data_IF_831664043490
#
_entry.id   IF_831664043490
#
_cell.length_a   1.000
_cell.length_b   1.000
_cell.length_c   1.000
_cell.angle_alpha   90.00
_cell.angle_beta   90.00
_cell.angle_gamma   90.00
#
_symmetry.space_group_name_H-M   'P 1'
#
loop_
_entity.id
_entity.type
_entity.pdbx_description
1 polymer ?
#
# COMPACT_ATOMS: atom_id res chain seq x y z
N UNK A 1 13.28 17.01 -17.55
CA UNK A 1 12.65 16.02 -16.50
C UNK A 1 12.02 16.65 -15.28
N UNK A 2 10.89 15.85 -14.69
CA UNK A 2 10.62 16.43 -13.78
C UNK A 2 10.21 15.03 -12.67
N UNK A 3 9.79 15.59 -11.03
CA UNK A 3 9.36 14.27 -10.59
C UNK A 3 7.98 13.94 -11.06
N UNK A 4 8.05 12.40 -10.61
CA UNK A 4 6.42 12.17 -11.09
C UNK A 4 5.59 12.37 -10.01
N UNK A 5 5.70 12.76 -8.22
CA UNK A 5 4.93 12.92 -7.64
C UNK A 5 4.16 14.53 -7.81
N UNK A 6 4.81 15.15 -8.74
CA UNK A 6 4.12 15.92 -9.00
C UNK A 6 2.47 15.97 -9.56
N UNK A 7 2.42 14.81 -10.00
CA UNK A 7 1.19 14.25 -11.03
C UNK A 7 0.44 13.51 -9.59
N UNK A 8 0.98 12.29 -9.16
CA UNK A 8 0.66 11.36 -8.43
C UNK A 8 1.97 10.52 -7.81
N UNK A 9 1.67 10.29 -6.42
CA UNK A 9 3.27 9.40 -6.00
C UNK A 9 3.31 7.80 -6.00
N UNK A 10 1.94 7.35 -6.85
CA UNK A 10 1.84 5.73 -7.41
C UNK A 10 2.67 5.75 -8.06
N UNK A 11 3.58 5.04 -8.76
CA UNK A 11 4.05 3.98 -10.15
C UNK A 11 3.39 3.53 -10.66
N UNK A 12 2.20 4.00 -11.29
CA UNK A 12 1.11 2.76 -11.91
C UNK A 12 1.80 3.01 -13.41
N UNK A 13 2.31 4.38 -14.22
CA UNK A 13 2.27 4.33 -15.50
C UNK A 13 3.36 3.36 -16.17
N UNK A 14 4.17 2.96 -15.21
CA UNK A 14 5.53 2.05 -16.08
C UNK A 14 5.18 0.64 -15.67
N UNK A 15 4.14 0.22 -15.17
CA UNK A 15 3.24 -1.44 -15.01
C UNK A 15 1.57 -1.09 -15.31
N UNK A 16 1.09 -0.08 -15.73
CA UNK A 16 -0.01 -0.21 -16.64
C UNK A 16 -0.19 -1.04 -17.85
N UNK A 17 0.83 -1.49 -18.58
CA UNK A 17 0.30 -1.75 -20.04
C UNK A 17 0.22 -0.91 -20.84
N UNK A 18 0.60 0.45 -20.62
CA UNK A 18 0.00 1.39 -21.79
C UNK A 18 1.24 1.76 -22.90
N UNK A 19 2.47 1.88 -21.76
CA UNK A 19 4.00 1.64 -23.02
C UNK A 19 4.43 0.62 -23.61
N UNK A 20 4.27 -0.46 -22.90
CA UNK A 20 4.27 -2.00 -23.32
C UNK A 20 3.42 -2.46 -22.65
N UNK A 21 3.08 -3.72 -23.44
CA UNK A 21 1.91 -4.99 -23.26
C UNK A 21 2.46 -5.86 -22.23
N UNK A 22 4.12 -5.96 -22.48
CA UNK A 22 5.27 -7.06 -21.35
C UNK A 22 5.36 -6.33 -20.00
N UNK A 23 5.11 -5.05 -19.95
CA UNK A 23 4.75 -4.41 -18.75
C UNK A 23 3.19 -4.53 -18.07
N UNK A 24 2.36 -5.21 -18.57
CA UNK A 24 0.98 -5.03 -18.15
C UNK A 24 0.91 -6.33 -16.78
N UNK A 25 0.49 -5.18 -15.73
CA UNK A 25 0.87 -6.39 -14.44
C UNK A 25 -0.94 -6.92 -13.93
N UNK A 26 -0.61 -8.35 -13.84
CA UNK A 26 -1.80 -9.02 -13.44
C UNK A 26 -2.23 -8.68 -11.66
N UNK A 27 -0.91 -8.49 -10.92
CA UNK A 27 -1.10 -7.71 -9.63
C UNK A 27 0.18 -6.98 -9.76
N UNK A 28 -0.47 -6.00 -8.42
CA UNK A 28 -0.06 -4.47 -8.01
C UNK A 28 0.52 -4.58 -6.58
N UNK A 29 0.66 -4.51 -6.54
CA UNK A 29 1.38 -4.15 -4.56
C UNK A 29 1.79 -2.76 -4.46
N UNK A 30 0.93 -1.72 -4.18
CA UNK A 30 1.24 -0.23 -3.75
C UNK A 30 1.72 -0.33 -2.24
N UNK A 31 3.10 0.40 -2.51
CA UNK A 31 3.27 0.31 -0.82
C UNK A 31 3.31 1.92 -0.48
N UNK A 32 2.37 2.81 -0.42
CA UNK A 32 1.97 4.06 -0.15
C UNK A 32 2.39 4.90 1.01
N UNK A 33 3.63 5.90 0.80
CA UNK A 33 4.25 6.72 2.02
C UNK A 33 3.74 8.17 1.41
N UNK A 34 3.12 8.39 1.00
CA UNK A 34 2.80 9.88 0.84
C UNK A 34 2.39 10.46 2.32
N UNK A 35 2.66 11.61 2.13
CA UNK A 35 2.12 12.59 3.28
C UNK A 35 0.79 12.87 3.73
N UNK A 36 0.08 12.99 2.77
CA UNK A 36 -1.66 13.04 2.97
C UNK A 36 -2.15 11.56 2.77
N UNK A 37 -1.88 10.29 3.65
CA UNK A 37 -2.21 9.24 3.31
C UNK A 37 -3.61 9.21 4.00
N UNK A 38 -4.25 9.99 4.84
CA UNK A 38 -5.66 10.03 5.66
C UNK A 38 -6.74 10.22 3.96
N UNK A 39 -6.58 11.48 3.21
CA UNK A 39 -7.66 11.19 1.47
C UNK A 39 -7.29 10.00 1.40
N UNK A 40 -5.97 9.13 1.39
CA UNK A 40 -5.65 8.14 0.05
C UNK A 40 -6.26 8.88 -1.40
N UNK A 41 -5.71 10.49 -1.72
CA UNK A 41 -5.67 10.70 -2.86
C UNK A 41 -4.93 10.15 -4.17
N UNK A 42 -3.99 9.66 -3.81
CA UNK A 42 -2.86 9.43 -4.69
C UNK A 42 -3.34 8.14 -5.17
N UNK A 43 -4.08 7.05 -4.26
CA UNK A 43 -4.84 6.09 -5.31
C UNK A 43 -5.69 6.74 -6.16
N UNK A 44 -6.80 7.63 -5.77
CA UNK A 44 -7.61 8.09 -6.55
C UNK A 44 -7.01 8.76 -7.91
N UNK A 45 -6.01 9.26 -8.09
CA UNK A 45 -4.81 10.02 -9.09
C UNK A 45 -4.79 8.64 -9.98
N UNK A 46 -4.48 7.88 -9.53
CA UNK A 46 -3.73 6.63 -10.06
C UNK A 46 -5.40 6.10 -10.91
N UNK A 47 -6.45 5.93 -10.36
CA UNK A 47 -7.61 5.45 -10.36
C UNK A 47 -7.97 6.54 -11.87
N UNK A 48 -8.10 7.59 -12.08
CA UNK A 48 -8.32 8.35 -12.32
C UNK A 48 -7.52 8.45 -14.00
N UNK A 49 -6.17 8.26 -13.51
CA UNK A 49 -5.05 8.23 -14.90
C UNK A 49 -5.38 7.06 -15.55
N UNK A 50 -5.71 5.96 -15.11
CA UNK A 50 -6.17 4.77 -15.86
C UNK A 50 -7.28 4.86 -16.44
N UNK A 51 -7.96 5.41 -16.04
CA UNK A 51 -9.48 5.90 -16.30
C UNK A 51 -9.45 6.51 -17.59
N UNK A 52 -9.10 7.56 -17.36
CA UNK A 52 -8.45 8.47 -18.43
C UNK A 52 -7.49 8.37 -19.37
N UNK A 53 -6.75 7.11 -19.56
CA UNK A 53 -6.18 6.54 -20.61
C UNK A 53 -6.64 5.48 -21.24
N UNK A 54 -7.62 4.96 -20.51
CA UNK A 54 -8.96 3.62 -21.18
C UNK A 54 -8.43 2.18 -20.33
N UNK A 55 -7.22 2.34 -19.30
CA UNK A 55 -6.41 1.09 -19.06
C UNK A 55 -8.11 0.91 -17.83
N UNK A 56 -7.72 -0.87 -17.68
CA UNK A 56 -8.20 -1.21 -17.00
C UNK A 56 -7.86 -1.29 -15.50
N UNK A 57 -8.61 -0.96 -14.44
CA UNK A 57 -8.34 -0.67 -13.18
C UNK A 57 -9.53 -1.19 -12.22
N UNK A 58 -9.11 -2.08 -10.96
CA UNK A 58 -10.61 -2.56 -10.21
C UNK A 58 -11.63 -1.15 -9.92
N UNK A 59 -12.62 -1.42 -9.47
CA UNK A 59 -13.05 -0.43 -8.38
C UNK A 59 -12.55 -0.12 -7.18
N UNK A 60 -12.75 0.60 -6.87
CA UNK A 60 -12.37 1.27 -5.41
C UNK A 60 -13.19 1.55 -4.47
N UNK A 61 -13.18 1.38 -3.02
CA UNK A 61 -13.88 1.20 -1.88
C UNK A 61 -13.22 1.95 -0.71
N UNK A 62 -12.98 3.28 -1.40
CA UNK A 62 -12.52 4.58 -0.52
C UNK A 62 -12.75 4.53 0.90
N UNK A 63 -14.20 4.17 1.36
CA UNK A 63 -14.34 3.89 2.76
C UNK A 63 -13.27 3.16 4.11
N UNK A 64 -12.67 4.01 4.91
CA UNK A 64 -12.22 3.90 5.94
C UNK A 64 -10.86 3.21 5.35
N UNK A 65 -10.38 3.27 4.23
CA UNK A 65 -9.20 3.24 3.57
C UNK A 65 -7.32 3.46 4.64
N UNK A 66 -7.81 4.49 4.88
CA UNK A 66 -6.58 5.23 5.76
C UNK A 66 -6.59 4.82 7.16
N UNK A 67 -7.44 3.31 7.54
CA UNK A 67 -7.61 2.31 9.13
C UNK A 67 -7.19 0.92 8.75
N UNK A 68 -6.78 0.99 7.39
CA UNK A 68 -6.51 -0.82 7.27
C UNK A 68 -5.04 -0.41 6.99
N UNK A 69 -3.86 -2.02 7.39
CA UNK A 69 -2.79 -1.77 6.95
C UNK A 69 -2.58 -2.57 5.19
N UNK A 70 -3.87 -3.36 5.28
CA UNK A 70 -3.87 -3.55 3.56
C UNK A 70 -5.53 -3.76 2.66
N UNK A 71 -5.59 -3.14 2.10
CA UNK A 71 -6.73 -2.93 0.89
C UNK A 71 -6.55 -3.92 -0.25
N UNK A 72 -7.61 -4.75 -0.44
CA UNK A 72 -7.46 -5.71 -1.51
C UNK A 72 -8.20 -5.33 -2.51
N UNK A 73 -8.40 -5.17 -4.28
CA UNK A 73 -9.30 -4.79 -4.57
C UNK A 73 -9.36 -5.27 -6.08
N UNK A 74 -9.98 -6.21 -6.37
CA UNK A 74 -10.39 -7.16 -7.47
C UNK A 74 -11.60 -6.67 -8.70
N UNK A 75 -11.62 -7.16 -10.37
CA UNK A 75 -12.69 -7.41 -10.80
C UNK A 75 -12.43 -9.15 -10.67
N UNK A 76 -13.98 -9.04 -10.56
CA UNK A 76 -14.44 -10.60 -10.82
C UNK A 76 -14.86 -11.38 -11.97
N UNK A 77 -15.23 -10.60 -12.64
CA UNK A 77 -16.41 -10.79 -13.70
C UNK A 77 -14.92 -10.32 -14.93
N UNK A 78 -14.25 -9.34 -14.80
CA UNK A 78 -13.10 -9.34 -16.21
C UNK A 78 -11.68 -10.01 -15.22
N UNK A 79 -11.33 -10.75 -16.29
CA UNK A 79 -9.85 -11.17 -15.70
C UNK A 79 -8.89 -10.15 -16.21
N UNK A 80 -9.11 -9.15 -17.23
CA UNK A 80 -7.92 -8.32 -17.76
C UNK A 80 -7.71 -7.13 -16.88
N UNK A 81 -8.59 -6.89 -15.72
CA UNK A 81 -8.56 -5.95 -14.67
C UNK A 81 -7.41 -6.54 -13.52
N UNK A 82 -6.34 -5.80 -13.56
CA UNK A 82 -5.60 -6.34 -12.21
C UNK A 82 -5.73 -6.26 -10.94
N UNK A 83 -5.21 -7.31 -9.62
CA UNK A 83 -5.98 -7.35 -8.56
C UNK A 83 -4.62 -6.10 -8.45
N UNK A 84 -5.39 -5.18 -7.19
CA UNK A 84 -4.14 -4.13 -6.38
C UNK A 84 -4.25 -4.39 -5.20
N UNK A 85 -3.04 -4.86 -4.26
CA UNK A 85 -3.60 -5.22 -3.21
C UNK A 85 -2.39 -3.32 -2.33
N UNK A 86 -3.56 -2.51 -2.01
CA UNK A 86 -2.63 -1.21 -1.19
C UNK A 86 -2.19 -1.48 0.12
N UNK A 87 -1.27 -0.61 0.65
CA UNK A 87 -0.41 -0.63 1.84
C UNK A 87 -0.30 0.73 1.93
N UNK A 88 -1.34 1.21 2.92
CA UNK A 88 -0.84 2.78 3.16
C UNK A 88 0.02 2.39 4.51
N UNK A 89 1.01 3.64 4.45
CA UNK A 89 2.09 3.53 6.04
C UNK A 89 1.11 4.26 7.25
N UNK A 90 0.47 3.12 7.82
CA UNK A 90 -0.19 3.65 9.18
C UNK A 90 -0.15 2.71 9.89
N UNK A 91 -0.98 3.01 11.59
CA UNK A 91 -0.58 2.10 12.44
C UNK A 91 -2.70 1.43 12.36
N UNK A 92 -2.46 0.56 11.61
CA UNK A 92 -4.00 -0.33 12.04
C UNK A 92 -3.79 -0.55 13.34
N UNK A 93 -4.85 -0.19 14.17
CA UNK A 93 -4.94 -0.21 15.70
C UNK A 93 -5.60 -2.10 15.61
N UNK A 94 -6.19 -2.10 15.06
CA UNK A 94 -7.10 -3.43 15.28
C UNK A 94 -6.30 -4.81 14.62
N UNK A 95 -5.05 -4.49 14.12
CA UNK A 95 -4.39 -5.55 13.16
C UNK A 95 -3.46 -5.80 14.32
N UNK A 96 -3.03 -4.03 14.61
CA UNK A 96 -2.14 -4.03 16.16
C UNK A 96 -2.15 -4.87 17.54
N UNK A 97 -2.93 -4.77 17.91
CA UNK A 97 -4.05 -5.19 18.89
C UNK A 97 -4.28 -6.93 18.78
N UNK A 98 -4.34 -7.10 17.58
CA UNK A 98 -4.78 -8.39 17.10
C UNK A 98 -3.23 -9.23 17.30
N UNK A 99 -2.01 -8.72 16.99
CA UNK A 99 -0.52 -9.14 16.58
C UNK A 99 0.44 -8.89 17.96
N UNK A 100 0.34 -7.96 18.32
CA UNK A 100 1.36 -7.66 19.31
C UNK A 100 2.16 -8.22 20.14
N UNK A 101 1.21 -9.33 20.75
CA UNK A 101 1.92 -10.50 21.20
C UNK A 101 1.82 -11.83 21.37
N UNK A 102 1.78 -11.51 19.68
CA UNK A 102 1.76 -13.04 19.41
C UNK A 102 2.89 -13.43 18.85
N UNK A 103 3.76 -15.29 19.08
CA UNK A 103 5.01 -15.29 18.85
C UNK A 103 5.54 -14.97 17.30
N UNK A 104 6.71 -14.13 17.18
CA UNK A 104 7.33 -13.75 16.38
C UNK A 104 6.79 -12.06 16.00
N UNK A 105 5.59 -11.57 16.93
CA UNK A 105 5.38 -10.22 16.67
C UNK A 105 6.30 -9.06 18.04
N UNK A 106 6.22 -9.75 18.89
CA UNK A 106 6.53 -9.63 20.40
C UNK A 106 7.72 -8.19 19.78
N UNK A 107 8.99 -8.56 19.02
CA UNK A 107 10.07 -7.60 18.75
C UNK A 107 9.53 -6.35 18.16
N UNK A 108 8.53 -5.78 17.69
CA UNK A 108 7.85 -4.88 17.09
C UNK A 108 7.36 -4.13 17.90
N UNK A 109 6.78 -4.34 19.43
CA UNK A 109 6.59 -3.45 20.53
C UNK A 109 7.62 -2.54 21.23
N UNK A 110 8.87 -2.62 20.69
CA UNK A 110 9.78 -1.68 21.04
C UNK A 110 9.74 -0.31 20.23
N UNK A 111 9.32 -1.02 19.08
CA UNK A 111 9.02 0.64 18.01
C UNK A 111 7.72 0.83 17.85
N UNK A 112 6.59 -0.27 17.70
CA UNK A 112 5.11 0.55 17.48
C UNK A 112 4.33 0.67 19.16
N UNK A 113 4.43 0.83 19.76
CA UNK A 113 4.09 1.21 21.04
C UNK A 113 3.54 2.34 20.93
N UNK A 114 4.96 2.89 21.13
CA UNK A 114 4.72 4.35 21.11
C UNK A 114 4.65 5.40 19.93
N UNK A 115 4.53 4.33 18.79
CA UNK A 115 4.72 5.05 17.15
C UNK A 115 3.53 5.09 16.52
N UNK A 116 2.90 6.42 16.20
CA UNK A 116 2.57 5.92 15.02
C UNK A 116 2.79 7.08 13.50
N UNK A 117 2.76 6.43 12.42
CA UNK A 117 3.19 7.20 11.51
C UNK A 117 2.84 8.58 10.84
N UNK A 118 1.58 8.39 11.28
CA UNK A 118 0.70 9.41 10.53
C UNK A 118 0.67 10.46 11.60
N UNK A 119 0.88 10.57 12.96
CA UNK A 119 1.15 11.31 13.98
C UNK A 119 2.56 11.94 13.98
N UNK A 120 3.24 11.34 13.46
CA UNK A 120 4.89 11.18 13.06
C UNK A 120 5.01 12.53 12.04
N UNK A 121 4.17 12.15 10.67
CA UNK A 121 4.57 13.17 9.46
C UNK A 121 3.95 14.40 10.00
N UNK A 122 2.34 14.83 10.36
CA UNK A 122 2.11 15.97 10.81
C UNK A 122 3.31 16.67 11.93
N UNK A 123 3.93 16.18 12.35
CA UNK A 123 4.55 16.71 14.09
C UNK A 123 5.22 15.98 14.13
N UNK A 124 6.67 15.32 13.57
CA UNK A 124 7.66 14.91 14.30
C UNK A 124 8.87 14.71 12.80
N UNK A 125 9.58 13.49 12.77
CA UNK A 125 10.44 13.60 12.12
C UNK A 125 10.28 12.69 10.81
N UNK A 126 8.99 12.46 10.21
CA UNK A 126 8.82 11.77 9.12
C UNK A 126 8.27 12.75 8.32
N UNK A 127 8.22 14.17 8.14
CA UNK A 127 8.05 14.72 7.47
C UNK A 127 8.84 14.73 6.07
N UNK A 128 8.70 14.89 4.86
CA UNK A 128 9.13 15.02 3.37
C UNK A 128 10.23 15.88 3.31
N UNK A 129 10.05 16.58 4.04
CA UNK A 129 11.36 17.56 3.99
C UNK A 129 12.64 17.26 4.78
N UNK A 130 12.46 15.97 6.02
CA UNK A 130 13.72 15.51 6.89
C UNK A 130 14.06 14.71 5.83
N UNK A 131 15.84 14.93 6.01
CA UNK A 131 16.47 14.09 5.23
C UNK A 131 17.69 13.51 6.11
N UNK A 132 17.06 14.11 7.51
CA UNK A 132 18.26 13.24 8.55
C UNK A 132 17.32 12.39 10.02
N UNK A 133 17.79 11.31 9.66
CA UNK A 133 17.01 10.02 10.52
C UNK A 133 18.26 9.54 11.52
N UNK A 134 17.43 9.52 12.86
CA UNK A 134 18.51 8.46 13.41
C UNK A 134 17.89 7.51 13.27
N UNK A 135 19.16 6.77 13.97
CA UNK A 135 18.90 5.53 13.66
C UNK A 135 17.27 4.47 13.97
N UNK A 136 16.85 4.87 15.28
CA UNK A 136 15.62 4.24 15.84
C UNK A 136 14.56 5.24 15.22
N UNK A 137 14.77 6.39 14.45
CA UNK A 137 13.47 6.54 13.63
C UNK A 137 13.67 5.96 12.45
N UNK A 138 14.08 5.78 12.00
CA UNK A 138 14.47 4.79 10.13
C UNK A 138 14.02 3.48 10.48
N UNK A 139 14.17 3.11 12.18
CA UNK A 139 14.09 1.75 12.34
C UNK A 139 12.07 1.71 12.86
N UNK A 140 11.77 2.64 13.82
CA UNK A 140 10.17 2.68 13.65
C UNK A 140 9.86 2.67 12.27
N UNK A 141 9.89 3.43 11.43
CA UNK A 141 9.45 3.48 9.89
C UNK A 141 9.00 1.94 9.00
N UNK A 142 10.51 1.51 9.22
CA UNK A 142 10.85 0.04 8.97
C UNK A 142 9.78 -0.84 9.30
N UNK A 143 10.02 -1.07 10.76
CA UNK A 143 9.34 -1.70 11.39
C UNK A 143 7.81 -1.64 10.83
N UNK A 144 6.83 -0.59 10.91
CA UNK A 144 5.87 -0.15 10.81
C UNK A 144 5.47 -0.67 9.45
N UNK A 145 6.02 -0.79 8.35
CA UNK A 145 5.64 -1.27 7.19
C UNK A 145 5.73 -2.87 7.30
N UNK A 146 6.88 -3.34 7.89
CA UNK A 146 7.35 -5.11 8.25
C UNK A 146 6.00 -5.84 8.79
N UNK A 147 5.62 -5.02 10.02
CA UNK A 147 4.81 -5.49 10.81
C UNK A 147 3.48 -5.74 9.61
N UNK A 148 3.21 -4.29 9.39
CA UNK A 148 1.39 -4.28 8.23
C UNK A 148 1.84 -5.85 7.71
N UNK A 149 3.16 -6.01 6.66
CA UNK A 149 3.19 -6.55 5.62
C UNK A 149 2.89 -8.12 6.57
N UNK A 150 3.44 -8.47 7.69
CA UNK A 150 3.54 -9.60 8.01
C UNK A 150 2.59 -10.26 8.66
N UNK A 151 2.16 -9.23 9.46
CA UNK A 151 0.74 -9.77 10.06
C UNK A 151 -0.51 -9.82 8.34
N UNK A 152 -0.49 -9.34 7.76
CA UNK A 152 -1.33 -9.81 6.58
C UNK A 152 -1.44 -10.62 5.33
N UNK A 153 0.22 -10.96 6.06
CA UNK A 153 1.02 -12.03 5.01
C UNK A 153 -0.31 -13.02 4.15
N UNK A 154 -1.26 -13.30 5.18
CA UNK A 154 -2.25 -14.59 4.91
C UNK A 154 -3.28 -14.08 4.18
N UNK A 155 -3.54 -12.83 4.09
CA UNK A 155 -4.44 -12.05 3.55
C UNK A 155 -3.77 -12.14 1.73
N UNK A 156 -2.28 -11.68 2.07
CA UNK A 156 -1.54 -11.52 0.40
C UNK A 156 -1.54 -12.60 -0.39
N UNK A 157 -0.94 -13.67 0.35
CA UNK A 157 -0.83 -14.92 0.00
C UNK A 157 -1.94 -15.32 -0.96
N UNK A 158 -3.58 -15.68 0.05
CA UNK A 158 -4.64 -15.81 -0.44
C UNK A 158 -4.97 -15.55 -1.89
N UNK A 159 -4.85 -13.83 -2.48
CA UNK A 159 -5.05 -13.22 -3.13
C UNK A 159 -4.56 -13.17 -4.35
N UNK A 160 -3.06 -13.82 -3.97
CA UNK A 160 -1.63 -14.02 -4.69
C UNK A 160 -2.37 -15.82 -5.80
N UNK A 161 -2.74 -16.22 -4.45
CA UNK A 161 -3.23 -17.49 -5.06
C UNK A 161 -4.45 -17.57 -6.50
N UNK A 162 -5.37 -16.48 -5.65
CA UNK A 162 -6.56 -15.96 -6.42
C UNK A 162 -6.18 -16.07 -7.37
N UNK A 163 -5.35 -15.10 -7.85
CA UNK A 163 -4.80 -14.23 -9.27
C UNK A 163 -4.44 -15.39 -9.97
N UNK A 164 -3.90 -15.94 -9.27
CA UNK A 164 -2.91 -17.15 -10.23
C UNK A 164 -3.90 -18.28 -11.17
N UNK A 165 -4.74 -18.77 -10.04
CA UNK A 165 -5.50 -19.56 -10.44
C UNK A 165 -6.47 -19.09 -11.59
N UNK A 166 -6.92 -17.43 -11.30
CA UNK A 166 -7.84 -17.06 -12.25
C UNK A 166 -7.05 -17.12 -13.65
N UNK A 167 -5.49 -16.48 -13.53
CA UNK A 167 -4.93 -16.74 -14.72
C UNK A 167 -4.74 -17.99 -15.79
N UNK A 168 -4.85 -18.92 -14.50
CA UNK A 168 -4.71 -20.42 -15.10
C UNK A 168 -6.13 -20.74 -15.98
N UNK A 169 -7.03 -19.86 -15.82
CA UNK A 169 -8.71 -20.24 -16.54
C UNK A 169 -9.25 -21.12 -15.09
N UNK A 170 -8.87 -21.28 -13.73
CA UNK A 170 -9.34 -22.94 -12.69
C UNK A 170 -10.37 -21.90 -12.17
#
# INVERSE_FOLDING_TARGET
MVDAGIEFNLPYPPISGERSAERKADVIIFLDYSGDIKSSSELKKCEDYARNKGLKFPPINYTGLAEKAVSIFKDENDPAVPVVIYLPLIKDRVLWQKYRDKLGFEQFQKYLDTFDPVQCEEKDFCSTFNFQYKPKQAERLSAQTEFNLKASMDKIIEILNWAVDRKAGK
#
